data_IF_562657389863
#
_entry.id   IF_562657389863
#
_cell.length_a   1.000
_cell.length_b   1.000
_cell.length_c   1.000
_cell.angle_alpha   90.00
_cell.angle_beta   90.00
_cell.angle_gamma   90.00
#
_symmetry.space_group_name_H-M   'P 1'
#
loop_
_entity.id
_entity.type
_entity.pdbx_description
1 polymer ?
#
# COMPACT_ATOMS: atom_id res chain seq x y z
N UNK A 1 29.03 33.50 21.80
CA UNK A 1 27.93 32.41 21.45
C UNK A 1 27.48 30.96 21.36
N UNK A 2 26.77 30.33 22.50
CA UNK A 2 26.57 28.49 22.04
C UNK A 2 25.85 28.85 21.21
N UNK A 3 25.99 27.47 20.48
CA UNK A 3 25.36 26.89 19.64
C UNK A 3 24.44 26.68 19.94
N UNK A 4 23.14 27.08 18.88
CA UNK A 4 21.65 26.81 19.21
C UNK A 4 21.04 25.13 19.26
N UNK A 5 21.87 24.47 18.93
CA UNK A 5 21.40 23.23 18.53
C UNK A 5 22.45 21.97 18.91
N UNK A 6 22.42 21.75 20.11
CA UNK A 6 22.28 20.31 20.40
C UNK A 6 21.24 19.44 20.90
N UNK A 7 21.12 18.60 20.21
CA UNK A 7 19.98 17.54 20.98
C UNK A 7 20.13 16.37 19.95
N UNK A 8 20.35 15.14 20.97
CA UNK A 8 19.98 13.81 20.24
C UNK A 8 19.20 13.42 21.15
N UNK A 9 17.79 13.04 20.49
CA UNK A 9 16.94 11.33 20.99
C UNK A 9 15.59 11.76 20.19
N UNK A 10 14.90 10.32 19.23
CA UNK A 10 14.16 10.67 18.53
C UNK A 10 14.79 10.57 16.94
N UNK A 11 14.52 9.56 16.00
CA UNK A 11 15.10 9.74 14.67
C UNK A 11 13.86 10.73 14.26
N UNK A 12 13.48 11.51 13.91
CA UNK A 12 12.73 12.68 12.95
C UNK A 12 12.32 12.60 12.08
N UNK A 13 10.89 12.67 11.64
CA UNK A 13 10.42 13.22 10.25
C UNK A 13 11.59 13.48 9.19
N UNK A 14 11.61 12.57 7.97
CA UNK A 14 12.58 13.23 6.70
C UNK A 14 14.01 12.45 6.80
N UNK A 15 13.83 11.20 7.66
CA UNK A 15 14.81 10.36 7.24
C UNK A 15 14.73 9.63 6.15
N UNK A 16 15.13 9.41 4.93
CA UNK A 16 15.01 8.60 3.64
C UNK A 16 16.51 7.98 3.73
N UNK A 17 16.40 6.75 3.68
CA UNK A 17 17.31 5.83 3.41
C UNK A 17 18.40 5.58 2.19
N UNK A 18 19.28 5.87 2.04
CA UNK A 18 20.01 5.99 0.39
C UNK A 18 20.71 4.55 0.69
N UNK A 19 21.24 3.95 -0.34
CA UNK A 19 21.95 2.50 -0.38
C UNK A 19 23.17 2.63 0.16
N UNK A 20 23.90 3.47 -0.04
CA UNK A 20 25.41 3.82 0.58
C UNK A 20 25.14 4.11 2.20
N UNK A 21 23.89 4.71 3.13
CA UNK A 21 24.02 4.67 4.00
C UNK A 21 23.45 3.65 4.77
N UNK A 22 23.21 2.08 4.21
CA UNK A 22 22.89 0.69 4.10
C UNK A 22 23.84 0.39 5.07
N UNK A 23 23.80 -0.78 5.98
CA UNK A 23 25.50 -1.32 6.84
C UNK A 23 25.51 -2.35 5.27
N UNK A 24 26.80 -2.80 5.33
CA UNK A 24 27.33 -3.77 4.59
C UNK A 24 27.21 -5.54 4.62
N UNK A 25 26.73 -5.63 5.58
CA UNK A 25 26.06 -6.90 6.17
C UNK A 25 24.51 -7.16 5.60
N UNK A 26 23.51 -5.98 5.77
CA UNK A 26 22.64 -6.31 4.95
C UNK A 26 22.51 -6.26 3.53
N UNK A 27 23.23 -5.40 2.98
CA UNK A 27 23.38 -5.55 1.33
C UNK A 27 24.09 -6.78 1.36
N UNK A 28 24.48 -7.31 1.79
CA UNK A 28 25.11 -8.56 1.75
C UNK A 28 24.31 -9.76 1.83
N UNK A 29 23.08 -9.85 2.42
CA UNK A 29 21.88 -10.62 2.93
C UNK A 29 20.73 -9.97 1.89
N UNK A 30 20.56 -9.14 1.27
CA UNK A 30 19.71 -8.91 0.39
C UNK A 30 20.38 -9.53 -1.03
N UNK A 31 21.64 -9.43 -1.14
CA UNK A 31 22.37 -9.96 -2.39
C UNK A 31 22.30 -11.88 -2.38
N UNK A 32 22.46 -11.95 -1.51
CA UNK A 32 22.13 -13.44 -1.21
C UNK A 32 20.71 -13.58 -1.06
N UNK A 33 19.70 -13.04 -0.79
CA UNK A 33 18.32 -13.29 -1.44
C UNK A 33 18.07 -13.35 -2.89
N UNK A 34 18.39 -12.49 -3.27
CA UNK A 34 17.55 -12.35 -4.51
C UNK A 34 19.01 -13.51 -5.62
N UNK A 35 20.15 -13.78 -4.95
CA UNK A 35 20.99 -15.26 -6.00
C UNK A 35 20.18 -16.48 -5.52
N UNK A 36 20.01 -16.64 -4.29
CA UNK A 36 19.34 -17.92 -4.18
C UNK A 36 17.57 -18.15 -5.14
N UNK A 37 17.20 -17.35 -5.37
CA UNK A 37 15.92 -16.99 -6.21
C UNK A 37 16.10 -17.53 -7.57
N UNK A 38 17.51 -17.78 -7.86
CA UNK A 38 18.11 -18.23 -8.97
C UNK A 38 17.50 -17.37 -10.46
N UNK A 39 17.01 -15.72 -10.07
CA UNK A 39 17.70 -14.55 -10.96
C UNK A 39 19.28 -14.03 -10.94
N UNK A 40 18.80 -13.24 -11.54
CA UNK A 40 20.58 -12.78 -12.37
C UNK A 40 20.19 -11.22 -12.46
N UNK A 41 21.15 -10.58 -12.18
CA UNK A 41 20.89 -9.03 -13.09
C UNK A 41 20.80 -8.25 -14.04
N UNK A 42 21.07 -9.50 -15.19
CA UNK A 42 20.51 -9.27 -16.44
C UNK A 42 19.00 -9.47 -17.29
N UNK A 43 18.26 -9.97 -16.29
CA UNK A 43 16.88 -10.69 -16.69
C UNK A 43 16.20 -9.15 -17.20
N UNK A 44 15.82 -9.27 -18.29
CA UNK A 44 14.88 -8.36 -19.29
C UNK A 44 12.93 -9.23 -19.12
N UNK A 45 13.04 -9.64 -17.90
CA UNK A 45 11.26 -10.06 -17.99
C UNK A 45 11.39 -9.98 -16.03
N UNK A 46 10.90 -9.12 -15.59
CA UNK A 46 10.15 -9.35 -13.94
C UNK A 46 8.73 -10.67 -14.17
N UNK A 47 9.06 -11.01 -13.06
CA UNK A 47 8.06 -11.80 -12.47
C UNK A 47 6.94 -11.20 -12.02
N UNK A 48 6.02 -12.26 -12.65
CA UNK A 48 4.54 -11.23 -12.11
C UNK A 48 3.63 -12.78 -11.88
N UNK A 49 2.67 -12.29 -11.27
CA UNK A 49 1.89 -13.07 -10.09
C UNK A 49 0.79 -13.54 -11.60
N UNK A 50 -0.17 -14.36 -10.95
CA UNK A 50 -1.21 -15.04 -12.14
C UNK A 50 -2.47 -13.97 -12.27
N UNK A 51 -3.08 -14.11 -13.41
CA UNK A 51 -4.72 -13.04 -13.37
C UNK A 51 -5.32 -13.70 -12.33
N UNK A 52 -5.79 -14.36 -11.81
CA UNK A 52 -6.80 -14.81 -10.52
C UNK A 52 -6.04 -14.16 -9.56
N UNK A 53 -5.02 -14.17 -9.49
CA UNK A 53 -3.86 -13.59 -8.06
C UNK A 53 -4.33 -12.04 -8.54
N UNK A 54 -4.15 -11.73 -9.24
CA UNK A 54 -4.02 -10.41 -9.41
C UNK A 54 -5.40 -9.53 -9.70
N UNK A 55 -6.49 -10.46 -10.24
CA UNK A 55 -7.54 -9.94 -9.76
C UNK A 55 -8.25 -9.68 -8.43
N UNK A 56 -7.64 -10.99 -7.69
CA UNK A 56 -8.13 -10.64 -5.87
C UNK A 56 -7.35 -9.47 -5.46
N UNK A 57 -6.06 -9.35 -5.86
CA UNK A 57 -5.42 -8.38 -5.23
C UNK A 57 -5.98 -6.95 -5.17
N UNK A 58 -6.43 -6.28 -7.08
CA UNK A 58 -6.92 -5.47 -7.19
C UNK A 58 -8.38 -5.26 -6.75
N UNK A 59 -8.93 -6.44 -6.45
CA UNK A 59 -10.57 -5.71 -5.74
C UNK A 59 -9.85 -5.73 -4.31
N UNK A 60 -9.10 -6.08 -3.89
CA UNK A 60 -8.76 -6.07 -2.48
C UNK A 60 -8.61 -4.76 -1.81
N UNK A 61 -7.80 -4.25 -3.06
CA UNK A 61 -7.00 -3.11 -2.82
C UNK A 61 -7.34 -1.79 -3.48
N UNK A 62 -8.76 -2.17 -4.16
CA UNK A 62 -9.23 -0.90 -4.77
C UNK A 62 -9.75 0.31 -4.33
N UNK A 63 -9.90 1.06 -2.86
CA UNK A 63 -9.78 2.31 -2.45
C UNK A 63 -8.56 2.92 -2.26
N UNK A 64 -7.37 2.23 -2.35
CA UNK A 64 -5.99 2.65 -2.19
C UNK A 64 -5.88 3.04 -3.32
N UNK A 65 -6.08 1.85 -4.47
CA UNK A 65 -5.74 2.16 -6.08
C UNK A 65 -6.77 3.77 -6.71
N UNK A 66 -7.96 3.80 -5.86
CA UNK A 66 -8.82 5.32 -6.40
C UNK A 66 -8.40 6.06 -5.87
N UNK A 67 -7.85 6.57 -4.64
CA UNK A 67 -7.55 7.34 -3.60
C UNK A 67 -6.09 7.82 -4.26
N UNK A 68 -5.24 7.07 -4.67
CA UNK A 68 -3.65 7.32 -5.05
C UNK A 68 -3.68 7.83 -6.59
N UNK A 69 -4.97 7.12 -7.28
CA UNK A 69 -4.95 7.55 -8.68
C UNK A 69 -5.79 9.08 -9.28
N UNK A 70 -6.29 9.35 -8.01
CA UNK A 70 -6.95 10.87 -8.01
C UNK A 70 -6.05 11.64 -7.76
N UNK A 71 -5.22 10.99 -6.96
CA UNK A 71 -4.11 12.30 -5.83
C UNK A 71 -3.09 12.12 -7.20
N UNK A 72 -2.78 10.85 -7.62
CA UNK A 72 -1.69 11.45 -9.33
C UNK A 72 -1.91 12.35 -10.47
N UNK A 73 -3.75 11.90 -10.57
CA UNK A 73 -4.44 13.13 -11.56
C UNK A 73 -4.15 14.11 -11.45
N UNK A 74 -4.70 14.66 -9.80
CA UNK A 74 -4.32 15.83 -9.66
C UNK A 74 -2.94 16.86 -9.63
N UNK A 75 -1.97 16.03 -9.20
CA UNK A 75 -0.71 15.84 -9.19
C UNK A 75 0.11 16.57 -10.74
N UNK A 76 -0.12 15.17 -11.97
CA UNK A 76 -0.19 15.43 -13.21
C UNK A 76 -0.40 16.76 -13.67
N UNK A 77 -1.41 17.33 -13.23
CA UNK A 77 -1.02 18.78 -13.81
C UNK A 77 -0.52 19.90 -13.98
N UNK A 78 0.41 19.48 -12.88
CA UNK A 78 1.99 20.50 -11.99
C UNK A 78 2.92 19.70 -12.27
N UNK A 79 3.41 18.99 -13.19
CA UNK A 79 4.11 18.42 -13.28
C UNK A 79 4.96 18.51 -14.83
N UNK A 80 5.89 18.42 -15.09
CA UNK A 80 6.14 19.79 -16.63
C UNK A 80 7.37 18.40 -17.29
N UNK A 81 7.90 17.22 -16.26
CA UNK A 81 8.88 16.50 -16.64
C UNK A 81 7.47 14.93 -16.73
N UNK A 82 8.36 13.87 -17.18
CA UNK A 82 7.44 12.69 -16.83
C UNK A 82 8.18 11.70 -16.15
N UNK A 83 6.74 11.87 -14.71
CA UNK A 83 7.18 10.76 -13.50
C UNK A 83 6.43 9.27 -14.05
N UNK A 84 7.43 8.33 -13.72
CA UNK A 84 6.61 6.96 -13.44
C UNK A 84 6.17 6.82 -11.81
N UNK A 85 4.71 5.90 -11.66
CA UNK A 85 4.07 5.95 -10.24
C UNK A 85 4.05 4.55 -10.41
N UNK A 86 4.41 3.73 -9.48
CA UNK A 86 4.09 2.31 -8.88
C UNK A 86 3.51 2.44 -8.01
N UNK A 87 1.77 2.18 -7.47
CA UNK A 87 1.53 1.93 -6.52
C UNK A 87 1.59 0.12 -5.98
N UNK A 88 2.06 -0.27 -5.13
CA UNK A 88 1.68 -1.85 -4.82
C UNK A 88 1.48 -1.81 -3.79
N UNK A 89 1.09 -3.28 -3.31
CA UNK A 89 0.70 -3.55 -2.15
C UNK A 89 1.63 -4.25 -1.61
N UNK A 90 1.40 -4.16 0.26
CA UNK A 90 2.35 -4.65 1.15
C UNK A 90 3.39 -5.96 0.88
N UNK A 91 3.17 -7.01 -0.11
CA UNK A 91 4.37 -7.68 -0.63
C UNK A 91 4.90 -6.95 -2.12
N UNK A 92 5.01 -5.89 -2.42
CA UNK A 92 5.29 -5.32 -3.31
C UNK A 92 4.96 -6.03 -4.78
N UNK A 93 3.44 -6.08 -4.68
CA UNK A 93 2.75 -6.77 -6.06
C UNK A 93 2.30 -5.42 -6.30
N UNK A 94 2.93 -4.89 -7.97
CA UNK A 94 2.32 -3.73 -8.60
C UNK A 94 0.53 -3.89 -8.71
N UNK A 95 0.38 -2.86 -8.26
CA UNK A 95 -1.17 -2.65 -8.03
C UNK A 95 -1.68 -1.73 -9.27
N UNK A 96 -1.46 -1.03 -9.49
CA UNK A 96 -1.28 0.68 -10.78
C UNK A 96 0.31 1.10 -11.34
N UNK A 97 -0.56 1.09 -12.28
CA UNK A 97 1.19 1.87 -12.74
C UNK A 97 0.76 3.43 -13.92
N UNK A 98 1.56 4.13 -13.08
CA UNK A 98 1.01 5.45 -14.00
C UNK A 98 2.47 6.42 -14.50
N UNK A 99 2.20 6.87 -15.68
CA UNK A 99 3.24 7.76 -16.51
C UNK A 99 3.47 8.14 -17.98
N UNK A 100 3.96 8.37 -18.65
CA UNK A 100 3.96 8.71 -19.86
C UNK A 100 3.23 7.26 -20.49
N UNK A 101 2.88 7.52 -21.95
CA UNK A 101 2.04 6.34 -22.22
C UNK A 101 3.51 5.47 -23.30
N UNK A 102 4.17 6.35 -23.91
CA UNK A 102 5.35 5.38 -24.50
C UNK A 102 6.16 5.14 -23.31
N UNK A 103 6.53 5.58 -22.27
CA UNK A 103 7.44 4.59 -20.95
C UNK A 103 6.79 3.49 -20.73
N UNK A 104 5.51 3.89 -20.27
CA UNK A 104 4.55 2.50 -19.53
C UNK A 104 4.98 1.45 -20.90
N UNK A 105 4.52 1.56 -21.59
CA UNK A 105 4.31 0.47 -23.52
C UNK A 105 5.84 -0.24 -23.32
N UNK A 106 6.99 0.69 -23.29
CA UNK A 106 8.30 0.18 -22.87
C UNK A 106 8.56 -0.34 -21.96
N UNK A 107 8.15 -0.39 -20.62
CA UNK A 107 8.17 -1.18 -19.68
C UNK A 107 7.14 -2.09 -19.45
N UNK A 108 6.25 -2.41 -20.10
CA UNK A 108 5.47 -3.92 -20.40
C UNK A 108 6.23 -4.58 -21.53
N UNK A 109 7.21 -4.52 -22.23
CA UNK A 109 7.78 -5.03 -23.09
C UNK A 109 8.75 -5.66 -21.97
N UNK A 110 8.80 -5.30 -20.87
CA UNK A 110 9.86 -5.97 -19.95
C UNK A 110 8.85 -6.88 -18.84
N UNK A 111 7.88 -6.84 -18.82
CA UNK A 111 7.04 -7.38 -17.95
C UNK A 111 6.79 -7.07 -16.46
N UNK A 112 7.16 -5.30 -16.99
CA UNK A 112 7.08 -4.03 -15.65
C UNK A 112 5.68 -3.95 -15.82
N UNK A 113 4.54 -4.55 -15.75
CA UNK A 113 3.22 -3.70 -15.38
C UNK A 113 2.40 -4.45 -14.51
N UNK A 114 1.10 -4.41 -14.07
CA UNK A 114 0.20 -4.74 -13.14
C UNK A 114 0.44 -6.28 -12.51
N UNK A 115 0.74 -6.37 -11.33
CA UNK A 115 1.07 -7.90 -11.27
C UNK A 115 2.75 -8.03 -10.83
N UNK A 116 3.12 -7.06 -11.39
CA UNK A 116 4.98 -7.53 -11.45
C UNK A 116 5.23 -7.25 -9.66
N UNK A 117 5.96 -8.38 -9.48
CA UNK A 117 7.01 -8.26 -8.23
C UNK A 117 8.33 -7.86 -7.90
N UNK A 118 8.52 -6.78 -7.10
CA UNK A 118 9.19 -5.55 -6.75
C UNK A 118 10.53 -6.36 -5.48
N UNK A 119 9.58 -6.99 -4.79
CA UNK A 119 10.56 -7.60 -2.97
C UNK A 119 12.01 -7.95 -4.24
N UNK A 120 12.55 -7.82 -2.94
CA UNK A 120 14.30 -8.09 -3.15
C UNK A 120 14.52 -9.67 -3.94
N UNK A 121 14.05 -10.85 -3.64
CA UNK A 121 13.63 -12.21 -4.04
C UNK A 121 13.91 -12.12 -5.23
N UNK A 122 12.74 -11.20 -6.53
CA UNK A 122 12.49 -11.31 -7.33
C UNK A 122 13.06 -10.38 -8.19
N UNK A 123 12.69 -8.91 -8.03
CA UNK A 123 13.71 -7.92 -8.63
C UNK A 123 15.00 -7.54 -7.86
N UNK A 124 15.26 -7.80 -6.48
CA UNK A 124 16.94 -7.76 -5.89
C UNK A 124 16.78 -6.22 -5.56
N UNK A 125 17.90 -5.45 -5.38
CA UNK A 125 17.64 -3.90 -4.80
C UNK A 125 17.12 -2.83 -5.68
N UNK A 126 16.20 -2.77 -5.35
CA UNK A 126 15.74 -1.35 -6.45
C UNK A 126 14.47 -0.12 -4.66
N UNK A 127 14.39 0.81 -5.22
CA UNK A 127 14.29 1.72 -3.98
C UNK A 127 12.24 1.14 -3.66
N UNK A 128 11.55 0.17 -4.14
CA UNK A 128 10.34 -0.25 -3.45
C UNK A 128 11.10 -1.31 -2.43
N UNK A 129 12.04 -2.18 -2.52
CA UNK A 129 12.08 -3.16 -2.13
C UNK A 129 13.34 -3.05 -0.76
N UNK A 130 14.04 -1.99 -1.09
CA UNK A 130 14.51 -1.45 0.41
C UNK A 130 13.52 -0.49 1.03
N UNK A 131 12.41 -0.01 0.86
CA UNK A 131 11.21 0.56 1.39
C UNK A 131 10.65 -0.57 2.33
N UNK A 132 10.69 -1.68 1.82
CA UNK A 132 9.68 -3.08 2.00
C UNK A 132 10.76 -3.40 3.74
N UNK A 133 11.90 -3.36 3.15
CA UNK A 133 12.72 -3.70 3.92
C UNK A 133 13.10 -2.91 5.53
N UNK A 134 13.19 -1.87 5.29
CA UNK A 134 13.51 -0.79 6.32
C UNK A 134 12.21 0.09 6.75
N UNK A 135 11.05 0.16 6.65
CA UNK A 135 9.63 0.66 6.46
C UNK A 135 9.85 2.34 6.33
N UNK A 136 10.82 2.49 5.30
CA UNK A 136 11.84 3.97 5.50
C UNK A 136 11.58 4.11 3.95
N UNK A 137 11.60 5.40 3.95
CA UNK A 137 11.43 6.22 2.23
C UNK A 137 13.05 6.01 1.78
N UNK A 138 12.99 4.95 0.59
CA UNK A 138 13.94 4.82 0.33
C UNK A 138 14.21 5.53 -1.13
N UNK A 139 15.85 6.01 -1.52
CA UNK A 139 16.51 6.53 -2.81
C UNK A 139 17.27 5.19 -3.03
N UNK A 140 16.83 4.87 -4.67
CA UNK A 140 17.84 4.37 -5.29
C UNK A 140 18.35 4.48 -6.50
N UNK A 141 19.80 4.42 -7.67
CA UNK A 141 20.00 5.59 -8.37
C UNK A 141 20.81 4.75 -9.56
N UNK A 142 20.22 4.36 -10.82
CA UNK A 142 20.92 4.16 -11.72
C UNK A 142 21.88 2.32 -11.19
N UNK A 143 22.94 2.40 -11.54
CA UNK A 143 23.56 1.56 -11.29
C UNK A 143 23.39 0.89 -9.72
N UNK A 144 23.11 1.42 -8.64
CA UNK A 144 22.38 0.97 -7.57
C UNK A 144 21.69 -0.33 -7.28
N UNK A 145 20.45 -0.18 -8.75
CA UNK A 145 19.64 -1.16 -8.99
C UNK A 145 20.19 -2.41 -9.36
N UNK A 146 19.82 -3.27 -8.49
CA UNK A 146 20.33 -4.97 -8.72
C UNK A 146 20.12 -5.33 -10.10
N UNK A 147 18.66 -4.96 -10.85
CA UNK A 147 18.24 -5.47 -12.26
C UNK A 147 18.85 -3.82 -13.23
N UNK A 148 19.64 -4.50 -14.17
CA UNK A 148 20.28 -3.65 -15.20
C UNK A 148 18.83 -2.97 -16.13
N UNK A 149 17.96 -3.76 -15.78
CA UNK A 149 16.65 -3.10 -16.73
C UNK A 149 16.01 -1.39 -16.25
N UNK A 150 17.06 -1.19 -14.83
CA UNK A 150 16.19 -0.14 -14.08
C UNK A 150 17.46 0.67 -14.33
N UNK A 151 19.10 0.48 -14.39
CA UNK A 151 19.88 1.50 -14.13
C UNK A 151 19.70 2.56 -14.73
N UNK A 152 18.96 3.39 -15.75
CA UNK A 152 18.19 4.54 -16.28
C UNK A 152 17.80 5.12 -15.29
N UNK A 153 16.83 4.93 -14.22
CA UNK A 153 16.10 5.37 -13.70
C UNK A 153 17.01 5.70 -11.87
N UNK A 154 16.05 6.96 -11.43
CA UNK A 154 16.43 7.24 -9.95
C UNK A 154 14.98 7.14 -9.36
N UNK A 155 14.69 6.14 -8.63
CA UNK A 155 13.58 5.23 -7.69
C UNK A 155 13.32 6.30 -6.62
N UNK A 156 12.09 6.56 -5.57
CA UNK A 156 12.13 7.20 -4.81
C UNK A 156 10.94 6.18 -3.98
N UNK A 157 11.03 5.65 -3.23
CA UNK A 157 10.37 4.68 -2.98
C UNK A 157 9.53 5.23 -1.58
N UNK A 158 8.34 5.51 -0.93
CA UNK A 158 7.43 5.51 0.13
C UNK A 158 6.80 4.49 0.66
N UNK A 159 6.66 4.15 2.02
CA UNK A 159 5.50 3.39 2.28
C UNK A 159 4.47 4.43 2.92
N UNK A 160 2.82 4.11 2.77
CA UNK A 160 1.85 4.27 2.78
C UNK A 160 1.38 3.49 4.45
N UNK A 161 1.72 4.59 5.24
CA UNK A 161 1.15 4.19 6.59
C UNK A 161 0.29 4.98 7.15
N UNK A 162 -0.60 3.78 7.36
CA UNK A 162 -1.67 4.33 7.84
C UNK A 162 -2.25 3.75 9.59
N UNK A 163 -2.42 4.36 10.74
CA UNK A 163 -2.42 4.09 11.92
C UNK A 163 -1.04 2.85 12.60
N UNK A 164 0.12 3.33 11.77
CA UNK A 164 1.82 2.66 12.18
C UNK A 164 1.68 1.32 11.47
N UNK A 165 0.58 0.59 10.71
CA UNK A 165 0.16 -0.32 9.61
C UNK A 165 0.49 0.20 8.27
N UNK A 166 1.34 -0.80 7.35
CA UNK A 166 1.99 0.04 6.19
C UNK A 166 0.40 -1.17 5.53
N UNK A 167 0.14 -0.25 4.51
CA UNK A 167 -1.39 -0.62 3.29
C UNK A 167 -0.54 -1.04 2.19
N UNK A 168 0.58 -0.32 2.03
CA UNK A 168 1.16 -0.65 0.56
C UNK A 168 2.32 0.33 0.65
N UNK A 169 2.90 0.70 -0.83
CA UNK A 169 4.32 1.27 -0.70
C UNK A 169 3.48 2.58 -2.38
N UNK A 170 4.20 3.37 -2.10
CA UNK A 170 4.30 4.34 -3.35
C UNK A 170 5.45 5.04 -3.74
N UNK A 171 5.94 4.17 -5.40
CA UNK A 171 7.34 4.44 -5.92
C UNK A 171 6.82 5.52 -7.00
N UNK A 172 8.47 6.40 -6.92
CA UNK A 172 8.04 7.61 -7.86
C UNK A 172 9.52 7.67 -8.40
N UNK A 173 9.43 7.45 -10.08
CA UNK A 173 10.79 7.06 -10.59
C UNK A 173 10.63 8.05 -11.58
N UNK A 174 12.12 8.27 -11.88
CA UNK A 174 12.63 9.61 -13.04
C UNK A 174 13.56 8.89 -13.61
N UNK A 175 14.17 9.49 -14.26
CA UNK A 175 15.48 9.71 -15.36
C UNK A 175 16.34 9.69 -14.31
N UNK A 176 17.60 9.02 -14.49
CA UNK A 176 18.88 9.44 -13.52
C UNK A 176 19.37 10.48 -13.79
N UNK A 177 19.63 11.28 -14.67
CA UNK A 177 20.00 12.68 -15.08
C UNK A 177 19.35 13.79 -14.18
N UNK A 178 17.96 13.73 -13.89
CA UNK A 178 17.12 14.26 -13.31
C UNK A 178 17.45 14.59 -11.52
N UNK A 179 17.52 15.97 -11.37
CA UNK A 179 17.48 16.32 -9.69
C UNK A 179 16.11 16.02 -8.84
N UNK A 180 16.62 14.51 -8.40
CA UNK A 180 15.98 14.39 -6.92
C UNK A 180 15.67 14.87 -5.72
N UNK A 181 16.36 16.32 -5.58
CA UNK A 181 16.51 16.75 -4.32
C UNK A 181 14.96 17.35 -3.73
N UNK A 182 14.15 17.73 -4.77
CA UNK A 182 12.74 18.15 -4.45
C UNK A 182 11.83 17.23 -4.76
N UNK A 183 11.78 15.72 -5.10
CA UNK A 183 11.46 14.57 -5.38
C UNK A 183 10.57 14.01 -4.19
N UNK A 184 11.74 13.58 -3.28
CA UNK A 184 11.60 13.43 -1.86
C UNK A 184 10.44 14.20 -1.35
N UNK A 185 10.16 15.47 -1.04
CA UNK A 185 9.39 16.36 -0.19
C UNK A 185 7.82 15.96 -1.50
N UNK A 186 8.09 16.05 -2.26
CA UNK A 186 6.74 15.91 -3.05
C UNK A 186 6.10 14.16 -2.84
N UNK A 187 6.92 13.26 -2.90
CA UNK A 187 6.46 12.07 -2.56
C UNK A 187 5.89 12.01 -1.54
N UNK A 188 6.85 12.27 -0.43
CA UNK A 188 6.34 12.42 1.21
C UNK A 188 4.87 13.80 1.40
N UNK A 189 4.48 14.56 0.35
CA UNK A 189 3.34 15.38 0.65
C UNK A 189 2.31 14.74 -0.03
N UNK A 190 2.38 13.86 -1.21
CA UNK A 190 1.66 13.25 -1.93
C UNK A 190 1.17 12.48 -0.75
N UNK A 191 2.04 11.31 -0.28
CA UNK A 191 1.76 10.02 0.86
C UNK A 191 0.98 10.73 2.28
N UNK A 192 0.60 11.95 2.32
CA UNK A 192 0.13 12.68 3.21
C UNK A 192 -1.20 12.95 2.98
N UNK A 193 -1.84 13.54 1.53
CA UNK A 193 -2.55 13.25 1.29
C UNK A 193 -3.73 12.07 0.88
N UNK A 194 -2.93 11.26 0.43
CA UNK A 194 -3.08 10.03 -0.23
C UNK A 194 -4.24 9.41 1.64
N UNK A 195 -2.69 9.61 2.59
CA UNK A 195 -3.53 9.16 3.93
C UNK A 195 -4.00 9.65 4.57
N UNK A 196 -4.20 10.99 4.47
CA UNK A 196 -5.28 12.14 5.34
C UNK A 196 -6.38 11.51 4.14
N UNK A 197 -7.10 11.07 2.68
CA UNK A 197 -8.19 10.95 2.28
C UNK A 197 -8.04 9.44 2.60
N UNK A 198 -7.41 8.42 2.75
CA UNK A 198 -7.95 7.07 3.39
C UNK A 198 -9.10 7.21 4.60
N UNK A 199 -10.24 6.58 4.85
CA UNK A 199 -10.87 6.77 5.75
C UNK A 199 -9.91 6.17 7.31
N UNK A 200 -9.44 6.86 8.47
CA UNK A 200 -8.92 5.56 9.21
C UNK A 200 -10.05 4.63 9.79
N UNK A 201 -9.44 3.31 9.99
CA UNK A 201 -10.45 2.21 10.81
C UNK A 201 -11.22 2.83 11.55
N UNK A 202 -10.89 3.30 12.71
CA UNK A 202 -11.85 4.03 13.60
C UNK A 202 -12.91 5.33 12.90
N UNK A 203 -12.57 5.95 12.20
CA UNK A 203 -13.63 6.81 11.56
C UNK A 203 -14.83 6.00 10.42
N UNK A 204 -14.20 4.89 9.94
CA UNK A 204 -14.73 4.14 9.19
C UNK A 204 -16.12 3.31 9.60
N UNK A 205 -15.28 2.76 11.44
CA UNK A 205 -16.43 2.25 11.52
C UNK A 205 -17.34 2.99 12.48
N UNK A 206 -16.74 4.57 12.61
CA UNK A 206 -17.91 5.20 13.57
C UNK A 206 -18.72 5.66 12.18
N UNK A 207 -18.83 5.91 10.55
CA UNK A 207 -19.25 5.86 9.89
C UNK A 207 -20.07 5.31 9.23
N UNK A 208 -20.20 3.64 9.40
CA UNK A 208 -20.91 2.58 9.97
C UNK A 208 -21.47 2.48 10.83
N UNK A 209 -20.98 2.83 12.12
CA UNK A 209 -21.81 3.12 13.51
C UNK A 209 -23.05 3.74 13.07
N UNK A 210 -22.66 5.36 12.57
CA UNK A 210 -23.68 6.62 12.30
C UNK A 210 -24.57 5.47 11.22
N UNK A 211 -24.49 4.60 10.33
CA UNK A 211 -25.16 4.09 9.46
C UNK A 211 -26.25 3.36 10.11
N UNK A 212 -25.72 2.61 10.91
CA UNK A 212 -26.86 1.33 11.99
C UNK A 212 -27.45 2.41 12.70
N UNK A 213 -27.10 3.40 13.46
CA UNK A 213 -27.87 4.58 14.11
C UNK A 213 -29.05 4.68 13.26
N UNK A 214 -28.77 5.49 12.01
CA UNK A 214 -30.22 5.58 11.04
C UNK A 214 -30.83 4.55 10.90
N UNK A 215 -31.22 3.16 11.21
CA UNK A 215 -31.47 2.35 11.17
C UNK A 215 -31.90 1.84 12.65
N UNK A 216 -31.73 2.63 13.80
CA UNK A 216 -32.12 2.66 15.02
C UNK A 216 -31.52 0.56 15.59
N UNK A 217 -30.41 0.64 15.76
CA UNK A 217 -29.41 -0.32 15.88
C UNK A 217 -28.73 -0.06 17.56
N UNK A 218 -29.54 -0.90 18.15
CA UNK A 218 -28.73 -0.50 19.88
C UNK A 218 -27.75 -1.08 20.04
N UNK A 219 -26.63 -0.66 21.14
CA UNK A 219 -24.54 -0.46 20.90
C UNK A 219 -24.61 -2.43 20.86
N UNK A 220 -25.43 -3.17 21.00
CA UNK A 220 -25.29 -4.35 21.18
C UNK A 220 -25.44 -4.48 19.35
N UNK A 221 -26.41 -4.69 18.97
CA UNK A 221 -27.03 -5.13 17.59
C UNK A 221 -25.83 -4.46 16.51
N UNK A 222 -24.96 -3.04 17.17
CA UNK A 222 -24.04 -2.58 16.30
C UNK A 222 -22.36 -3.64 16.27
N UNK A 223 -22.07 -3.93 17.32
CA UNK A 223 -21.21 -4.63 17.82
C UNK A 223 -21.13 -6.32 16.56
N UNK A 224 -22.51 -6.66 17.15
CA UNK A 224 -22.69 -8.16 16.06
C UNK A 224 -22.49 -7.76 14.70
N UNK A 225 -23.22 -6.60 14.22
CA UNK A 225 -23.80 -5.92 12.81
C UNK A 225 -22.60 -6.01 12.08
N UNK A 226 -21.50 -5.17 13.01
CA UNK A 226 -20.16 -4.73 11.97
C UNK A 226 -19.56 -5.93 12.10
N UNK A 227 -19.43 -7.24 12.89
CA UNK A 227 -18.71 -8.40 12.60
C UNK A 227 -19.18 -9.10 11.60
N UNK A 228 -20.47 -9.15 11.56
CA UNK A 228 -21.04 -9.96 10.82
C UNK A 228 -21.05 -9.64 9.09
N UNK A 229 -20.78 -7.92 8.91
CA UNK A 229 -20.83 -7.27 7.32
C UNK A 229 -19.08 -7.80 7.13
N UNK A 230 -18.56 -8.08 8.39
CA UNK A 230 -16.73 -8.18 7.73
C UNK A 230 -17.03 -9.79 7.51
N UNK A 231 -17.77 -10.29 7.60
CA UNK A 231 -18.12 -11.51 7.07
C UNK A 231 -17.67 -12.61 7.94
N UNK A 232 -17.89 -12.27 9.33
CA UNK A 232 -17.43 -13.28 10.61
C UNK A 232 -18.60 -14.06 10.33
N UNK A 233 -18.52 -15.54 10.58
CA UNK A 233 -19.57 -16.46 11.21
C UNK A 233 -19.72 -16.48 12.63
N UNK A 234 -21.05 -16.72 13.11
CA UNK A 234 -21.69 -17.21 14.25
C UNK A 234 -20.88 -17.10 15.43
N UNK A 235 -20.14 -18.58 15.37
CA UNK A 235 -19.29 -19.29 16.23
C UNK A 235 -18.16 -18.25 16.37
N UNK A 236 -17.35 -17.74 15.44
CA UNK A 236 -16.48 -16.50 15.77
C UNK A 236 -16.51 -14.99 16.19
N UNK A 237 -17.99 -15.04 16.26
CA UNK A 237 -18.44 -13.90 16.60
C UNK A 237 -18.84 -13.97 17.93
N UNK A 238 -19.45 -15.27 18.38
CA UNK A 238 -19.51 -15.71 19.85
C UNK A 238 -18.53 -15.65 20.78
N UNK A 239 -17.34 -15.64 19.67
CA UNK A 239 -15.87 -16.09 20.75
C UNK A 239 -15.26 -14.62 20.86
N UNK A 240 -15.73 -13.67 19.92
CA UNK A 240 -15.07 -12.39 19.76
C UNK A 240 -15.56 -11.51 20.97
N UNK A 241 -16.66 -11.92 21.41
CA UNK A 241 -17.57 -10.96 22.14
C UNK A 241 -17.82 -11.55 23.53
N UNK A 242 -17.32 -12.93 23.50
CA UNK A 242 -17.82 -13.74 24.90
C UNK A 242 -19.13 -13.93 24.98
N UNK A 243 -19.77 -14.00 23.96
CA UNK A 243 -21.31 -14.22 24.44
C UNK A 243 -21.59 -16.12 23.67
N UNK A 244 -22.73 -16.86 23.89
CA UNK A 244 -23.43 -17.76 23.67
C UNK A 244 -23.93 -17.32 21.78
N UNK A 245 -23.59 -18.61 20.86
CA UNK A 245 -23.99 -18.24 19.65
C UNK A 245 -25.39 -17.93 19.45
N UNK A 246 -26.19 -18.73 20.54
CA UNK A 246 -27.92 -18.45 20.12
C UNK A 246 -28.22 -16.82 19.93
N UNK A 247 -27.02 -16.02 21.01
CA UNK A 247 -27.54 -14.57 21.19
C UNK A 247 -27.18 -14.17 19.82
N UNK A 248 -26.18 -14.24 19.23
CA UNK A 248 -25.57 -13.80 17.97
C UNK A 248 -26.82 -14.11 16.68
N UNK A 249 -27.26 -15.04 16.93
CA UNK A 249 -28.66 -15.36 15.70
C UNK A 249 -29.51 -14.64 16.53
N UNK A 250 -29.98 -14.35 17.54
CA UNK A 250 -30.99 -13.65 18.26
C UNK A 250 -30.82 -12.58 17.33
N UNK A 251 -29.45 -11.83 17.89
CA UNK A 251 -29.34 -10.51 17.41
C UNK A 251 -29.50 -10.19 16.02
N UNK A 252 -29.18 -10.95 15.55
CA UNK A 252 -28.93 -10.97 13.91
C UNK A 252 -30.13 -10.96 13.20
N UNK A 253 -31.12 -11.67 13.75
CA UNK A 253 -32.91 -11.80 13.64
C UNK A 253 -33.26 -10.10 13.40
N UNK A 254 -33.04 -9.55 14.38
CA UNK A 254 -33.08 -8.09 15.38
C UNK A 254 -32.06 -6.94 13.58
N UNK A 255 -30.93 -7.46 13.82
CA UNK A 255 -30.01 -6.57 12.59
C UNK A 255 -31.03 -6.70 11.54
N UNK A 256 -31.31 -7.77 10.63
CA UNK A 256 -31.54 -7.82 9.20
C UNK A 256 -33.26 -7.40 9.21
N UNK A 257 -34.20 -7.04 10.65
CA UNK A 257 -35.49 -6.36 10.18
C UNK A 257 -35.45 -5.27 10.63
N UNK A 258 -34.59 -4.67 11.09
CA UNK A 258 -34.57 -3.25 11.68
C UNK A 258 -33.48 -2.14 10.12
N UNK A 259 -32.87 -3.10 9.87
CA UNK A 259 -32.29 -2.74 8.74
C UNK A 259 -33.18 -3.10 6.88
N UNK A 260 -33.91 -3.49 7.05
CA UNK A 260 -34.57 -3.75 5.86
C UNK A 260 -34.11 -5.04 4.59
N UNK A 261 -33.02 -6.09 5.20
CA UNK A 261 -32.26 -6.68 4.48
C UNK A 261 -33.05 -8.66 5.27
N UNK A 262 -33.09 -9.19 3.76
CA UNK A 262 -33.05 -10.80 4.19
C UNK A 262 -32.01 -11.50 4.09
N UNK A 263 -30.84 -11.42 4.38
CA UNK A 263 -29.81 -12.60 4.10
C UNK A 263 -28.11 -11.30 4.21
N UNK A 264 -26.99 -12.23 4.56
CA UNK A 264 -25.90 -11.34 4.55
C UNK A 264 -25.74 -10.54 3.46
N UNK A 265 -25.36 -11.41 2.72
CA UNK A 265 -24.87 -10.64 0.95
C UNK A 265 -25.25 -9.74 0.57
N UNK A 266 -27.00 -8.87 1.42
CA UNK A 266 -27.62 -8.07 0.88
C UNK A 266 -27.17 -7.63 2.28
N UNK A 267 -26.90 -7.56 3.51
CA UNK A 267 -26.32 -7.11 4.57
C UNK A 267 -24.61 -6.29 4.14
N UNK A 268 -24.33 -6.76 3.68
CA UNK A 268 -23.11 -6.67 3.54
C UNK A 268 -22.95 -5.86 2.20
N UNK A 269 -23.68 -5.90 0.71
CA UNK A 269 -23.90 -4.57 0.33
C UNK A 269 -24.40 -3.70 0.64
N UNK A 270 -25.32 -3.20 1.32
CA UNK A 270 -26.01 -2.40 2.01
C UNK A 270 -25.11 -1.58 2.72
N UNK A 271 -23.66 -2.04 3.73
CA UNK A 271 -23.22 -1.15 4.71
C UNK A 271 -21.59 -1.52 4.39
N UNK A 272 -21.35 -2.13 3.52
CA UNK A 272 -19.85 -2.64 2.89
C UNK A 272 -20.01 -1.10 2.03
N UNK A 273 -18.75 -0.27 2.09
CA UNK A 273 -18.64 0.34 1.12
C UNK A 273 -17.66 0.10 -0.01
#
# INVERSE_FOLDING_TARGET
MKSVFSYQTALPDGQWVYLKDVNQRTIQQWNSSFALSGHHVYMDQLKCISEEEMIQRLATHQELISVVEEELKALHRFLIRPFIFFLTDTEGVTLSLSGPEHVVASLKEHNVRVGSLFDIKHAGINALSVAMETGCIAVIRGEEHHLKLFAGWSCICAPICINGEIKGYLDMSLSVNEDITYVVPLLQQLIDRVVGRLPDPEQRKQAIYLAFDKCGLTKREKEIGYLWMHNHSVGQIAKMLYIAPGTVKNTLKNVYKKTNVSDKGEFIIKFHP
#
